data_IF_502498651725
#
_entry.id   IF_502498651725
#
_cell.length_a   1.000
_cell.length_b   1.000
_cell.length_c   1.000
_cell.angle_alpha   90.00
_cell.angle_beta   90.00
_cell.angle_gamma   90.00
#
_symmetry.space_group_name_H-M   'P 1'
#
loop_
_entity.id
_entity.type
_entity.pdbx_description
1 polymer ?
#
# COMPACT_ATOMS: atom_id res chain seq x y z
N UNK A 1 -6.68 15.43 25.18
CA UNK A 1 -7.21 14.37 25.27
C UNK A 1 -6.48 13.58 23.91
N UNK A 2 -6.02 14.09 23.06
CA UNK A 2 -5.19 13.50 22.06
C UNK A 2 -3.63 13.94 22.21
N UNK A 3 -3.18 14.29 23.33
CA UNK A 3 -1.83 15.21 23.49
C UNK A 3 -0.62 13.75 23.14
N UNK A 4 -1.05 12.59 23.80
CA UNK A 4 -0.10 11.53 23.83
C UNK A 4 -0.49 10.87 22.06
N UNK A 5 -1.41 10.52 21.57
CA UNK A 5 -1.34 9.94 20.32
C UNK A 5 -0.74 10.80 19.05
N UNK A 6 -0.90 12.33 19.08
CA UNK A 6 -0.01 13.17 18.70
C UNK A 6 1.44 13.08 18.58
N UNK A 7 2.10 13.30 20.17
CA UNK A 7 3.49 12.65 20.26
C UNK A 7 4.00 11.56 20.15
N UNK A 8 3.00 10.14 19.53
CA UNK A 8 3.60 8.82 19.32
C UNK A 8 3.92 9.15 17.10
N UNK A 9 2.72 10.14 17.30
CA UNK A 9 3.22 10.35 15.46
C UNK A 9 4.47 11.22 15.04
N UNK A 10 4.18 12.25 15.91
CA UNK A 10 5.63 12.91 16.08
C UNK A 10 7.01 12.43 16.17
N UNK A 11 7.04 11.05 16.93
CA UNK A 11 7.59 10.31 17.04
C UNK A 11 8.10 9.66 16.37
N UNK A 12 6.96 8.64 15.62
CA UNK A 12 6.95 8.16 14.40
C UNK A 12 7.91 9.00 13.30
N UNK A 13 7.52 10.12 13.07
CA UNK A 13 7.93 10.72 12.34
C UNK A 13 9.23 10.99 11.97
N UNK A 14 10.21 11.21 13.21
CA UNK A 14 11.62 11.15 13.67
C UNK A 14 12.15 10.35 13.17
N UNK A 15 11.61 8.74 13.98
CA UNK A 15 12.29 7.26 13.70
C UNK A 15 12.32 7.07 11.90
N UNK A 16 11.28 7.52 11.19
CA UNK A 16 11.43 7.85 9.60
C UNK A 16 12.21 8.22 9.23
N UNK A 17 12.23 9.44 9.16
CA UNK A 17 13.23 10.55 9.12
C UNK A 17 14.97 9.59 9.14
N UNK A 18 15.10 9.37 10.35
CA UNK A 18 16.20 9.03 10.70
C UNK A 18 16.79 8.01 9.78
N UNK A 19 15.76 6.62 9.84
CA UNK A 19 15.95 5.69 9.36
C UNK A 19 16.29 5.85 7.69
N UNK A 20 15.53 6.70 6.80
CA UNK A 20 15.96 7.39 5.52
C UNK A 20 17.49 7.72 5.58
N UNK A 21 17.86 8.86 6.79
CA UNK A 21 19.27 9.37 6.85
C UNK A 21 20.34 8.48 6.78
N UNK A 22 19.86 7.48 7.65
CA UNK A 22 20.81 6.89 8.07
C UNK A 22 20.99 5.06 7.22
N UNK A 23 19.71 4.92 6.22
CA UNK A 23 19.95 4.04 5.29
C UNK A 23 18.51 4.11 4.10
N UNK A 24 19.34 4.56 3.12
CA UNK A 24 18.06 4.89 1.93
C UNK A 24 17.47 3.49 1.88
N UNK A 25 18.71 2.58 1.45
CA UNK A 25 18.41 1.16 0.83
C UNK A 25 17.24 0.14 1.59
N UNK A 26 17.38 0.20 2.99
CA UNK A 26 16.42 -0.29 3.88
C UNK A 26 15.27 0.30 3.97
N UNK A 27 15.38 1.38 4.06
CA UNK A 27 14.05 2.51 3.99
C UNK A 27 13.59 2.29 2.83
N UNK A 28 14.10 2.00 1.36
CA UNK A 28 13.02 1.71 0.19
C UNK A 28 12.73 0.20 0.53
N UNK A 29 13.44 -0.60 0.59
CA UNK A 29 12.94 -2.25 1.03
C UNK A 29 11.51 -2.16 2.06
N UNK A 30 11.65 -1.37 3.26
CA UNK A 30 10.60 -1.60 3.78
C UNK A 30 9.18 -0.21 3.39
N UNK A 31 9.46 0.39 2.48
CA UNK A 31 8.61 0.95 1.58
C UNK A 31 8.09 0.15 0.57
N UNK A 32 8.68 -0.69 -0.34
CA UNK A 32 8.74 -1.97 -1.01
C UNK A 32 7.53 -3.10 -0.94
N UNK A 33 7.73 -3.40 0.64
CA UNK A 33 7.40 -4.51 1.43
C UNK A 33 5.79 -3.77 1.25
N UNK A 34 6.09 -2.63 2.14
CA UNK A 34 4.40 -1.92 2.51
C UNK A 34 3.28 -2.12 1.24
N UNK A 35 3.97 -1.59 -0.23
CA UNK A 35 3.12 -1.68 -1.08
C UNK A 35 3.06 -3.53 -1.71
N UNK A 36 3.86 -4.38 -1.47
CA UNK A 36 3.80 -5.70 -1.62
C UNK A 36 2.68 -5.96 -0.58
N UNK A 37 2.81 -5.88 0.44
CA UNK A 37 1.89 -6.38 0.99
C UNK A 37 0.19 -5.99 0.98
N UNK A 38 0.04 -4.60 0.04
CA UNK A 38 -0.97 -3.94 -0.55
C UNK A 38 -1.34 -4.56 -1.74
N UNK A 39 -0.40 -5.22 -2.66
CA UNK A 39 -0.62 -5.77 -4.11
C UNK A 39 -1.27 -7.02 -3.44
N UNK A 40 -1.01 -7.97 -2.31
CA UNK A 40 -1.25 -8.88 -1.84
C UNK A 40 -3.44 -8.91 -1.82
N UNK A 41 -3.50 -7.77 -1.08
CA UNK A 41 -5.01 -7.78 -1.02
C UNK A 41 -5.24 -7.23 -2.32
N UNK A 42 -4.94 -6.44 -2.68
CA UNK A 42 -5.41 -5.93 -4.19
C UNK A 42 -5.49 -6.85 -5.05
N UNK A 43 -4.94 -8.46 -5.26
CA UNK A 43 -4.66 -9.44 -5.91
C UNK A 43 -5.74 -10.43 -5.36
N UNK A 44 -6.00 -10.62 -4.20
CA UNK A 44 -7.55 -11.24 -3.71
C UNK A 44 -8.45 -10.33 -3.74
N UNK A 45 -9.20 -9.16 -3.94
CA UNK A 45 -10.34 -8.50 -4.21
C UNK A 45 -10.67 -8.53 -5.78
N UNK A 46 -9.26 -8.58 -6.92
CA UNK A 46 -9.45 -8.41 -8.24
C UNK A 46 -9.91 -10.06 -8.53
N UNK A 47 -9.39 -10.86 -7.72
CA UNK A 47 -9.68 -12.60 -7.88
C UNK A 47 -10.97 -12.73 -7.43
N UNK A 48 -11.68 -11.86 -6.44
CA UNK A 48 -13.15 -12.47 -5.77
C UNK A 48 -14.04 -11.57 -6.70
N UNK A 49 -13.94 -10.21 -7.37
CA UNK A 49 -14.19 -9.92 -8.25
C UNK A 49 -14.32 -10.29 -9.36
N UNK A 50 -13.27 -10.55 -10.05
CA UNK A 50 -13.18 -11.14 -11.28
C UNK A 50 -14.30 -12.56 -11.51
N UNK A 51 -14.11 -13.17 -10.36
CA UNK A 51 -14.64 -14.98 -10.67
C UNK A 51 -16.39 -14.32 -10.37
N UNK A 52 -16.21 -13.20 -9.25
CA UNK A 52 -17.89 -13.30 -8.80
C UNK A 52 -18.84 -12.32 -10.62
N UNK A 53 -18.10 -11.12 -11.06
CA UNK A 53 -18.93 -10.74 -11.76
C UNK A 53 -18.81 -11.51 -13.08
N UNK A 54 -17.82 -12.44 -13.39
CA UNK A 54 -17.88 -13.92 -14.54
C UNK A 54 -19.25 -14.18 -14.11
N UNK A 55 -20.01 -14.43 -12.55
CA UNK A 55 -20.87 -15.45 -12.58
C UNK A 55 -22.55 -14.63 -12.24
N UNK A 56 -21.89 -12.84 -12.15
CA UNK A 56 -23.06 -12.51 -12.78
C UNK A 56 -23.77 -11.92 -11.39
N UNK A 57 -22.75 -11.96 -10.61
CA UNK A 57 -22.92 -11.80 -9.16
C UNK A 57 -22.75 -10.42 -8.89
N UNK A 58 -23.75 -9.54 -9.07
CA UNK A 58 -23.43 -7.57 -8.92
C UNK A 58 -23.04 -7.60 -7.71
N UNK A 59 -23.08 -7.95 -6.55
CA UNK A 59 -22.67 -7.83 -5.07
C UNK A 59 -21.35 -7.94 -4.94
N UNK A 60 -20.50 -7.93 -5.83
CA UNK A 60 -19.34 -8.49 -5.38
C UNK A 60 -18.38 -7.25 -4.86
N UNK A 61 -18.70 -6.07 -4.64
CA UNK A 61 -18.22 -4.57 -4.49
C UNK A 61 -18.50 -4.50 -3.41
N UNK A 62 -19.32 -5.61 -2.34
CA UNK A 62 -19.29 -5.78 -0.96
C UNK A 62 -18.09 -6.82 -0.81
N UNK A 63 -18.28 -7.51 -1.13
CA UNK A 63 -17.29 -8.82 -0.71
C UNK A 63 -15.97 -8.41 -0.85
N UNK A 64 -15.30 -7.43 -1.97
CA UNK A 64 -14.06 -7.15 -2.71
C UNK A 64 -13.95 -5.86 -1.03
N UNK A 65 -14.71 -5.05 -0.92
CA UNK A 65 -14.83 -4.10 -0.10
C UNK A 65 -14.46 -4.52 1.68
N UNK A 66 -15.40 -5.72 1.59
CA UNK A 66 -15.20 -6.40 2.61
C UNK A 66 -13.85 -7.51 3.52
N UNK A 67 -13.17 -8.05 2.28
CA UNK A 67 -12.30 -8.44 1.84
C UNK A 67 -10.56 -7.95 2.19
N UNK A 68 -10.95 -6.83 2.15
CA UNK A 68 -9.62 -5.33 1.18
C UNK A 68 -8.83 -5.38 2.85
N UNK A 69 -9.56 -5.55 3.57
CA UNK A 69 -9.34 -4.98 5.48
C UNK A 69 -7.75 -6.24 5.51
N UNK A 70 -7.55 -7.11 4.58
CA UNK A 70 -6.28 -7.76 5.32
C UNK A 70 -4.76 -7.40 4.44
N UNK A 71 -5.24 -6.17 3.59
CA UNK A 71 -3.95 -5.50 2.96
C UNK A 71 -3.54 -4.63 4.34
N UNK A 72 -3.99 -4.22 4.57
CA UNK A 72 -3.59 -3.25 5.47
C UNK A 72 -3.17 -3.52 6.93
N UNK A 73 -4.16 -4.90 7.32
CA UNK A 73 -3.27 -5.37 8.66
C UNK A 73 -1.96 -6.22 8.50
N UNK A 74 -1.71 -6.43 7.05
CA UNK A 74 -0.13 -7.04 6.83
C UNK A 74 0.69 -5.80 7.06
N UNK A 75 0.73 -4.57 6.41
CA UNK A 75 1.61 -3.28 6.56
C UNK A 75 1.77 -2.94 7.91
N UNK A 76 0.38 -3.50 8.73
CA UNK A 76 0.74 -3.08 9.90
C UNK A 76 1.57 -4.06 11.00
N UNK A 77 1.31 -5.35 10.80
CA UNK A 77 1.46 -6.36 11.54
C UNK A 77 3.19 -6.79 10.83
N UNK A 78 3.53 -6.80 9.73
CA UNK A 78 4.78 -6.74 9.45
C UNK A 78 5.87 -5.68 9.38
N UNK A 79 5.15 -4.43 9.36
CA UNK A 79 5.91 -2.98 10.01
C UNK A 79 6.26 -2.60 8.09
N UNK A 80 5.72 -2.31 7.18
CA UNK A 80 5.62 -1.69 6.28
C UNK A 80 5.22 -0.36 5.84
N UNK A 81 6.54 0.44 5.15
CA UNK A 81 6.13 2.05 5.03
C UNK A 81 5.26 2.36 4.04
N UNK A 82 4.46 2.93 4.40
CA UNK A 82 3.55 3.40 3.26
C UNK A 82 3.41 5.17 2.49
N UNK A 83 2.93 5.40 2.00
CA UNK A 83 3.35 6.48 1.50
C UNK A 83 1.87 7.21 1.81
N UNK A 84 1.01 6.65 2.03
CA UNK A 84 -0.83 7.25 2.63
C UNK A 84 -0.51 7.74 4.46
N UNK A 85 0.28 6.67 5.14
CA UNK A 85 0.47 6.71 6.30
C UNK A 85 1.62 7.63 6.55
N UNK A 86 2.71 7.53 5.97
CA UNK A 86 3.65 8.94 6.17
C UNK A 86 3.18 10.50 5.59
N UNK A 87 2.21 10.07 4.68
CA UNK A 87 1.07 11.71 4.71
C UNK A 87 0.71 12.04 6.04
N UNK A 88 0.03 11.46 6.76
CA UNK A 88 -0.04 11.88 8.07
C UNK A 88 0.51 11.81 9.05
N UNK A 89 1.55 10.81 9.26
CA UNK A 89 2.27 11.10 10.40
C UNK A 89 3.77 11.84 10.05
N UNK A 90 4.47 12.46 8.68
CA UNK A 90 5.21 13.22 8.28
C UNK A 90 4.45 14.38 8.75
N UNK A 91 3.32 15.08 8.01
CA UNK A 91 2.36 16.12 8.26
C UNK A 91 2.66 16.34 9.98
N UNK A 92 1.76 15.14 10.66
CA UNK A 92 1.96 15.76 12.46
C UNK A 92 3.36 15.77 12.91
N UNK A 93 4.59 15.36 12.61
CA UNK A 93 5.33 15.42 13.01
C UNK A 93 6.36 17.30 12.20
N UNK A 94 6.07 17.62 11.14
CA UNK A 94 6.14 18.81 11.18
C UNK A 94 5.44 19.99 11.57
N UNK A 95 4.30 19.88 12.14
CA UNK A 95 3.50 21.03 12.81
C UNK A 95 3.64 20.31 14.63
N UNK A 96 4.33 19.17 14.79
CA UNK A 96 4.99 19.34 15.93
C UNK A 96 5.85 19.77 16.30
N UNK A 97 6.69 20.02 15.21
CA UNK A 97 8.28 20.62 14.79
C UNK A 97 9.45 19.58 15.05
N UNK A 98 8.74 18.40 15.22
CA UNK A 98 9.99 17.00 15.36
C UNK A 98 10.79 16.75 14.55
N UNK A 99 10.00 17.05 12.81
CA UNK A 99 10.54 17.22 11.78
C UNK A 99 10.61 18.20 10.90
N UNK A 100 11.57 18.92 9.76
CA UNK A 100 11.47 19.79 8.85
C UNK A 100 10.09 19.09 7.74
N UNK A 101 9.76 20.07 7.35
CA UNK A 101 8.94 20.36 6.25
C UNK A 101 9.93 19.81 4.75
N UNK A 102 11.09 19.39 5.08
CA UNK A 102 12.06 19.05 3.84
C UNK A 102 12.13 17.93 4.14
N UNK A 103 12.32 17.47 5.02
CA UNK A 103 12.09 15.88 5.58
C UNK A 103 11.30 15.27 5.76
N UNK A 104 9.58 15.91 5.81
CA UNK A 104 8.49 15.33 5.30
C UNK A 104 8.41 15.00 4.03
N UNK A 105 8.77 16.12 2.79
CA UNK A 105 8.69 15.98 1.12
C UNK A 105 9.55 14.88 1.31
N UNK A 106 10.96 14.77 1.38
CA UNK A 106 11.87 13.83 1.47
C UNK A 106 11.58 12.10 1.65
N UNK A 107 10.48 12.09 2.64
CA UNK A 107 9.40 10.66 3.20
C UNK A 107 9.06 10.40 2.07
N UNK A 108 8.27 10.98 1.89
CA UNK A 108 6.95 11.12 1.18
C UNK A 108 7.35 10.70 -0.90
N UNK A 109 8.41 11.51 -1.02
CA UNK A 109 9.03 11.04 -2.22
C UNK A 109 9.61 9.57 -2.34
N UNK A 110 10.50 9.32 -1.29
CA UNK A 110 11.39 7.85 -0.90
C UNK A 110 10.53 6.82 -1.32
N UNK A 111 9.06 6.64 0.40
CA UNK A 111 7.94 6.10 0.27
C UNK A 111 7.15 5.94 -1.06
N UNK A 112 6.60 6.79 -1.91
CA UNK A 112 6.12 6.25 -2.99
C UNK A 112 6.88 5.76 -4.08
N UNK A 113 7.96 6.65 -4.16
CA UNK A 113 9.12 5.21 -5.17
C UNK A 113 9.41 3.96 -4.92
N UNK A 114 9.57 3.16 -3.24
CA UNK A 114 9.10 2.57 -2.66
C UNK A 114 8.34 1.35 -3.50
N UNK A 115 6.96 2.35 -3.26
CA UNK A 115 5.56 1.66 -3.27
C UNK A 115 5.26 1.48 -4.37
N UNK A 116 5.88 2.33 -5.36
CA UNK A 116 5.79 1.96 -7.12
C UNK A 116 6.17 0.41 -7.40
N UNK A 117 7.76 0.04 -6.73
CA UNK A 117 8.56 -0.57 -6.95
C UNK A 117 8.04 -1.75 -6.27
N UNK A 118 7.33 -1.83 -5.37
CA UNK A 118 6.69 -2.56 -4.64
C UNK A 118 5.31 -3.59 -5.61
N UNK A 119 4.57 -2.28 -6.23
CA UNK A 119 3.77 -2.54 -6.50
C UNK A 119 3.43 -3.10 -7.94
N UNK A 120 4.25 -2.97 -8.97
CA UNK A 120 5.03 -3.20 -10.13
C UNK A 120 5.65 -5.05 -9.78
N UNK A 121 6.10 -5.11 -8.74
CA UNK A 121 6.64 -6.31 -7.83
C UNK A 121 5.70 -7.53 -8.13
N UNK A 122 4.46 -7.19 -7.25
CA UNK A 122 3.62 -7.34 -7.04
C UNK A 122 3.10 -7.71 -8.31
N UNK A 123 2.31 -7.40 -9.18
CA UNK A 123 1.62 -7.39 -10.68
C UNK A 123 2.92 -8.32 -11.42
N UNK A 124 3.55 -8.34 -11.25
CA UNK A 124 4.80 -9.22 -12.27
C UNK A 124 4.44 -10.48 -11.62
N UNK A 125 4.75 -10.81 -10.19
CA UNK A 125 4.30 -11.74 -10.02
C UNK A 125 2.76 -12.63 -9.83
N UNK A 126 1.79 -11.72 -10.44
CA UNK A 126 0.65 -12.43 -10.14
C UNK A 126 0.52 -12.75 -11.80
N UNK A 127 0.53 -11.51 -12.50
CA UNK A 127 0.81 -12.25 -14.07
C UNK A 127 1.86 -13.94 -14.12
N UNK A 128 2.94 -13.52 -13.91
CA UNK A 128 4.02 -14.71 -13.62
C UNK A 128 2.69 -15.95 -12.88
N UNK A 129 2.20 -16.08 -11.87
CA UNK A 129 1.45 -16.77 -11.37
C UNK A 129 0.47 -17.51 -12.34
N UNK A 130 0.16 -17.22 -13.55
CA UNK A 130 -0.98 -17.30 -14.58
C UNK A 130 -2.29 -17.23 -14.26
N UNK A 131 -2.58 -16.01 -13.29
CA UNK A 131 -3.76 -16.21 -12.37
C UNK A 131 -4.72 -14.95 -13.16
N UNK A 132 -3.93 -14.96 -14.50
CA UNK A 132 -5.04 -13.58 -15.25
C UNK A 132 -4.54 -14.21 -16.77
N UNK A 133 -4.87 -15.49 -16.94
CA UNK A 133 -4.56 -16.29 -18.78
C UNK A 133 -5.09 -17.40 -18.29
N UNK A 134 -5.48 -18.17 -19.49
CA UNK A 134 -6.03 -19.51 -19.83
C UNK A 134 -7.50 -19.47 -18.86
N UNK A 135 -7.39 -20.96 -18.27
CA UNK A 135 -8.57 -20.64 -17.25
C UNK A 135 -9.12 -19.51 -16.65
N UNK A 136 -8.21 -18.60 -16.04
CA UNK A 136 -8.71 -17.43 -15.05
C UNK A 136 -8.37 -16.24 -16.10
N UNK A 137 -8.59 -15.90 -17.02
CA UNK A 137 -8.53 -15.07 -18.13
C UNK A 137 -9.72 -13.76 -17.88
N UNK A 138 -10.90 -13.95 -17.28
CA UNK A 138 -12.21 -13.46 -16.34
C UNK A 138 -11.66 -12.63 -15.94
N UNK A 139 -10.52 -12.83 -14.99
CA UNK A 139 -9.82 -12.09 -13.77
C UNK A 139 -8.92 -10.83 -14.17
N UNK A 140 -8.04 -11.45 -15.71
CA UNK A 140 -7.57 -10.43 -16.25
C UNK A 140 -8.30 -9.30 -16.57
N UNK A 141 -9.59 -9.54 -17.68
CA UNK A 141 -10.32 -8.70 -18.12
C UNK A 141 -10.88 -8.29 -16.93
N UNK A 142 -11.54 -8.59 -15.62
CA UNK A 142 -11.90 -7.65 -14.77
C UNK A 142 -11.01 -6.58 -14.49
N UNK A 143 -9.85 -7.29 -14.10
CA UNK A 143 -8.29 -5.78 -13.74
C UNK A 143 -8.36 -4.91 -14.53
N UNK A 144 -8.26 -5.05 -16.28
CA UNK A 144 -8.39 -4.08 -17.34
C UNK A 144 -9.91 -3.41 -17.52
N UNK A 145 -10.39 -3.86 -17.07
CA UNK A 145 -12.01 -3.12 -17.24
C UNK A 145 -11.67 -1.98 -16.41
N UNK A 146 -11.56 -2.77 -14.54
CA UNK A 146 -11.57 -2.02 -13.72
C UNK A 146 -10.43 -0.36 -13.80
N UNK A 147 -9.07 -0.87 -14.32
CA UNK A 147 -8.16 0.26 -15.20
C UNK A 147 -8.37 1.11 -15.40
N UNK A 148 -9.49 0.70 -17.08
CA UNK A 148 -9.84 1.60 -17.82
C UNK A 148 -10.92 2.79 -17.02
N UNK A 149 -11.55 2.50 -16.30
CA UNK A 149 -13.14 2.98 -15.39
C UNK A 149 -12.20 3.91 -14.29
N UNK A 150 -11.17 3.90 -14.42
CA UNK A 150 -9.96 4.99 -13.53
C UNK A 150 -9.41 5.97 -14.08
#
# INVERSE_FOLDING_TARGET
MYSKEIHNLAHSAEVKSTLLRRSKGRYLVSSMLGSLFVSLGIMLIYTIGGIMHHNGIETYKILMGASFGVALSLVLMAGGDLFTSNAMIMTMGALEKTVTWVDAVKIWFASWIGNILGGVLGAILFVQAGLTSGKSEYIGEFIVNNAYAK
#
